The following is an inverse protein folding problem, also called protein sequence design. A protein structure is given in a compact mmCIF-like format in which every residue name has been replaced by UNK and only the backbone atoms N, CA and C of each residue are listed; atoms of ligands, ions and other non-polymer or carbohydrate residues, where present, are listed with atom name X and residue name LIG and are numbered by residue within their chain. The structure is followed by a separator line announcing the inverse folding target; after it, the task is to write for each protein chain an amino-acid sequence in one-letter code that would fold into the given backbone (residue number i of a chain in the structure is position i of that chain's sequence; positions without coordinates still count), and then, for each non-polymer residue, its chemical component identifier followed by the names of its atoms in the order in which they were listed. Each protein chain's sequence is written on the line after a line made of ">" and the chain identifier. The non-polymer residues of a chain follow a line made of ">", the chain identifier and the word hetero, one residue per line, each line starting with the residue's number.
data_IF_531142868131
#
_entry.id   IF_531142868131
#
_cell.length_a   1.000
_cell.length_b   1.000
_cell.length_c   1.000
_cell.angle_alpha   90.00
_cell.angle_beta   90.00
_cell.angle_gamma   90.00
#
_symmetry.space_group_name_H-M   'P 1'
#
loop_
_entity.id
_entity.type
_entity.pdbx_description
1 polymer ?
#
# COMPACT_ATOMS: atom_id res chain seq x y z
N UNK A 1 -1.37 -25.70 -7.79
CA UNK A 1 -1.52 -24.64 -7.42
C UNK A 1 -1.26 -24.36 -6.20
N UNK A 2 -0.95 -23.14 -5.62
CA UNK A 2 -0.38 -22.85 -3.58
C UNK A 2 -1.30 -23.71 -2.92
N UNK A 3 -3.13 -23.76 -3.50
CA UNK A 3 -3.68 -24.23 -2.58
C UNK A 3 -3.67 -25.72 -2.38
N UNK A 4 -3.35 -26.70 -3.61
CA UNK A 4 -2.79 -27.85 -3.76
C UNK A 4 -1.84 -28.39 -2.99
N UNK A 5 -0.55 -27.24 -3.18
CA UNK A 5 0.25 -27.93 -2.44
C UNK A 5 0.18 -27.86 -0.75
N UNK A 6 -0.47 -26.90 -0.03
CA UNK A 6 -0.95 -26.74 0.98
C UNK A 6 -1.37 -27.60 1.44
N UNK A 7 -2.91 -28.11 0.48
CA UNK A 7 -3.56 -29.16 1.04
C UNK A 7 -3.33 -30.96 1.11
N UNK A 8 -1.86 -30.95 -0.10
CA UNK A 8 -1.03 -31.70 0.00
C UNK A 8 -0.34 -32.12 1.01
N UNK A 9 -0.25 -31.18 1.70
CA UNK A 9 1.03 -31.01 3.14
C UNK A 9 0.56 -30.56 4.67
N UNK A 10 -0.67 -31.77 4.95
CA UNK A 10 -1.67 -31.60 6.05
C UNK A 10 -1.22 -31.42 7.21
N UNK A 11 0.79 -31.94 7.73
CA UNK A 11 0.78 -31.97 8.82
C UNK A 11 1.84 -30.38 9.16
N UNK A 12 1.71 -29.90 8.29
CA UNK A 12 2.43 -28.58 8.71
C UNK A 12 1.74 -27.69 8.61
N UNK A 13 1.76 -26.77 9.60
CA UNK A 13 1.04 -25.38 10.02
C UNK A 13 1.62 -24.15 10.11
N UNK A 14 2.78 -24.17 9.72
CA UNK A 14 3.99 -22.87 9.10
C UNK A 14 4.68 -23.28 7.87
N UNK A 15 4.53 -22.54 6.67
CA UNK A 15 4.88 -22.44 5.48
C UNK A 15 5.90 -21.65 5.10
N UNK A 16 7.07 -21.46 5.33
CA UNK A 16 8.09 -20.36 4.67
C UNK A 16 8.33 -20.27 3.22
N UNK A 17 7.80 -19.36 2.70
CA UNK A 17 8.22 -19.02 1.56
C UNK A 17 8.80 -17.42 0.22
N UNK A 18 10.26 -18.21 -0.17
CA UNK A 18 10.51 -16.57 -0.83
C UNK A 18 9.83 -15.80 -1.48
N UNK A 19 9.61 -15.12 -0.93
CA UNK A 19 8.95 -13.76 -1.60
C UNK A 19 9.23 -13.39 -3.31
N UNK A 20 10.36 -13.54 -3.67
CA UNK A 20 10.79 -12.87 -5.17
C UNK A 20 10.39 -14.04 -6.61
N UNK A 21 10.35 -15.21 -6.22
CA UNK A 21 10.24 -16.37 -7.05
C UNK A 21 8.62 -16.56 -7.88
N UNK A 22 8.49 -16.38 -8.91
CA UNK A 22 7.28 -16.58 -9.69
C UNK A 22 7.79 -17.76 -11.26
N UNK A 23 6.55 -17.90 -11.40
CA UNK A 23 6.85 -18.58 -13.29
C UNK A 23 6.12 -17.36 -14.00
N UNK A 24 6.74 -16.70 -15.27
CA UNK A 24 6.31 -16.32 -16.44
C UNK A 24 5.72 -17.36 -17.14
N UNK A 25 4.98 -16.61 -18.46
CA UNK A 25 4.23 -17.62 -19.09
C UNK A 25 4.45 -18.50 -20.00
N UNK A 26 5.78 -18.56 -19.52
CA UNK A 26 6.47 -19.87 -20.30
C UNK A 26 6.55 -21.07 -19.12
N UNK A 27 6.23 -20.39 -18.08
CA UNK A 27 6.97 -21.73 -16.82
C UNK A 27 7.66 -21.44 -16.35
N UNK A 28 8.75 -20.69 -16.77
CA UNK A 28 10.28 -20.71 -16.20
C UNK A 28 10.13 -19.53 -14.82
N UNK A 29 10.91 -20.42 -14.28
CA UNK A 29 11.44 -19.20 -12.58
C UNK A 29 12.20 -17.74 -13.04
N UNK A 30 11.61 -17.06 -12.42
CA UNK A 30 11.62 -15.60 -12.80
C UNK A 30 11.71 -14.98 -11.37
N UNK A 31 12.56 -13.83 -11.64
CA UNK A 31 12.22 -12.79 -10.41
C UNK A 31 11.65 -11.88 -10.29
N UNK A 32 10.69 -11.31 -9.64
CA UNK A 32 9.91 -10.34 -9.24
C UNK A 32 10.54 -9.00 -8.79
N UNK A 33 10.57 -7.91 -8.84
CA UNK A 33 11.01 -7.06 -9.07
C UNK A 33 10.91 -6.56 -7.29
N UNK A 34 12.16 -6.46 -6.79
CA UNK A 34 12.47 -6.00 -5.29
C UNK A 34 11.78 -5.28 -4.59
N UNK A 35 11.22 -4.28 -5.42
CA UNK A 35 10.67 -2.91 -4.92
C UNK A 35 9.38 -3.18 -4.34
N UNK A 36 8.35 -4.55 -4.44
CA UNK A 36 7.34 -4.87 -4.41
C UNK A 36 6.75 -6.06 -3.73
N UNK A 37 7.49 -6.45 -2.39
CA UNK A 37 7.72 -7.33 -1.50
C UNK A 37 5.88 -7.27 -0.85
N UNK A 38 6.00 -6.34 -0.48
CA UNK A 38 4.36 -6.19 0.16
C UNK A 38 3.18 -6.29 -0.90
N UNK A 39 3.08 -5.89 -2.24
CA UNK A 39 2.49 -7.09 -3.34
C UNK A 39 2.70 -7.83 -3.39
N UNK A 40 3.70 -8.81 -3.24
CA UNK A 40 3.55 -10.43 -3.13
C UNK A 40 3.48 -11.20 -2.33
N UNK A 41 3.41 -10.83 -1.26
CA UNK A 41 2.61 -11.28 0.26
C UNK A 41 1.67 -10.90 0.15
N UNK A 42 0.31 -9.86 -0.90
CA UNK A 42 -0.82 -9.97 -0.75
C UNK A 42 -1.32 -10.51 -1.68
N UNK A 43 -0.68 -11.03 -2.72
CA UNK A 43 -0.72 -11.96 -4.14
C UNK A 43 -1.23 -13.28 -3.20
N UNK A 44 0.08 -13.75 -2.35
CA UNK A 44 -0.01 -15.08 -1.60
C UNK A 44 -1.44 -14.99 -0.35
N UNK A 45 -1.46 -13.98 0.18
CA UNK A 45 -2.51 -13.97 1.30
C UNK A 45 -3.57 -14.04 0.75
N UNK A 46 -3.60 -13.62 -0.78
CA UNK A 46 -5.20 -13.77 -1.59
C UNK A 46 -4.98 -15.46 -1.80
N UNK A 47 -4.13 -15.87 -2.62
CA UNK A 47 -4.01 -17.14 -2.89
C UNK A 47 -4.62 -17.99 -1.97
N UNK A 48 -3.62 -18.12 -0.58
CA UNK A 48 -4.36 -18.84 0.19
C UNK A 48 -5.71 -18.76 0.77
N UNK A 49 -6.36 -17.98 0.51
CA UNK A 49 -7.44 -17.24 1.56
C UNK A 49 -7.38 -17.08 3.15
N UNK A 50 -6.45 -16.34 3.09
CA UNK A 50 -6.03 -15.69 4.27
C UNK A 50 -7.12 -14.78 5.04
N UNK A 51 -7.41 -14.56 5.83
CA UNK A 51 -8.29 -13.62 7.05
C UNK A 51 -7.26 -12.47 7.09
N UNK A 52 -6.28 -12.17 7.06
CA UNK A 52 -5.47 -11.44 7.68
C UNK A 52 -3.43 -11.50 7.04
N UNK A 53 -3.09 -10.34 6.41
CA UNK A 53 -1.83 -10.27 6.20
C UNK A 53 -1.55 -8.95 7.08
N UNK A 54 -0.01 -9.10 7.65
CA UNK A 54 1.01 -8.99 9.03
C UNK A 54 2.16 -8.24 7.88
N UNK A 55 2.75 -7.40 7.63
CA UNK A 55 3.40 -6.79 7.38
C UNK A 55 3.95 -5.80 8.40
N UNK A 56 5.44 -6.13 8.28
CA UNK A 56 6.47 -5.42 9.21
C UNK A 56 7.62 -4.51 8.70
N UNK A 57 7.25 -2.64 8.58
CA UNK A 57 7.50 -1.94 8.08
C UNK A 57 8.12 -1.19 9.00
N UNK A 58 8.90 0.10 7.97
CA UNK A 58 9.50 1.34 9.49
C UNK A 58 8.49 2.43 8.78
N UNK A 59 7.37 2.08 9.85
CA UNK A 59 6.54 3.21 9.55
C UNK A 59 7.22 4.74 10.21
N UNK A 60 7.98 5.31 9.89
CA UNK A 60 8.21 6.44 10.35
C UNK A 60 7.23 7.32 10.42
N UNK A 61 6.27 6.89 9.70
CA UNK A 61 5.62 8.49 9.48
C UNK A 61 3.86 8.80 9.62
N UNK A 62 3.36 7.40 10.35
CA UNK A 62 2.09 7.80 10.64
C UNK A 62 2.33 8.10 12.39
N UNK A 63 1.71 9.19 12.73
CA UNK A 63 2.13 9.31 14.19
C UNK A 63 0.72 9.81 14.29
N UNK A 64 0.48 8.68 15.37
CA UNK A 64 -0.72 9.48 15.99
C UNK A 64 -0.03 10.27 17.25
N UNK A 65 -0.54 11.33 17.80
CA UNK A 65 -0.07 12.38 18.88
C UNK A 65 0.93 11.33 19.77
N UNK A 66 1.85 11.83 19.58
CA UNK A 66 3.07 11.53 20.31
C UNK A 66 2.84 11.34 22.11
N UNK A 67 1.84 11.68 22.65
CA UNK A 67 1.25 11.08 23.73
C UNK A 67 0.55 10.07 24.34
N UNK A 68 -0.16 9.38 23.19
CA UNK A 68 -0.73 8.40 23.31
C UNK A 68 -0.67 6.88 23.11
N UNK A 69 -0.46 6.52 23.82
CA UNK A 69 0.42 4.95 23.62
C UNK A 69 -0.43 3.86 23.67
N UNK A 70 -1.65 4.07 23.24
CA UNK A 70 -2.75 3.26 23.28
C UNK A 70 -3.75 3.28 21.88
N UNK A 71 -3.27 4.27 20.89
CA UNK A 71 -4.33 4.34 19.89
C UNK A 71 -3.66 2.89 18.57
N UNK A 72 -4.13 1.71 18.96
CA UNK A 72 -4.57 1.47 17.61
C UNK A 72 -5.04 2.60 16.37
N UNK A 73 -4.50 2.81 15.14
CA UNK A 73 -5.13 2.92 14.45
C UNK A 73 -5.63 2.10 13.18
N UNK A 74 -6.74 2.74 12.91
CA UNK A 74 -7.90 1.72 12.02
C UNK A 74 -8.10 2.96 10.76
N UNK A 75 -7.77 2.27 9.49
CA UNK A 75 -8.01 2.75 8.46
C UNK A 75 -9.26 2.05 7.14
N UNK A 76 -10.02 2.47 6.69
CA UNK A 76 -10.79 1.49 5.90
C UNK A 76 -10.14 1.70 4.46
N UNK A 77 -10.19 0.59 3.53
CA UNK A 77 -8.81 0.42 2.05
C UNK A 77 -9.26 1.66 1.82
N UNK A 78 -10.24 2.49 1.22
CA UNK A 78 -10.40 3.83 0.66
C UNK A 78 -9.93 4.97 1.29
N UNK A 79 -9.92 5.02 2.47
CA UNK A 79 -9.04 5.77 3.40
C UNK A 79 -7.38 5.66 3.34
N UNK A 80 -7.18 4.48 3.35
CA UNK A 80 -5.59 4.12 3.32
C UNK A 80 -5.49 4.42 1.77
N UNK A 81 -6.29 3.97 0.53
CA UNK A 81 -6.22 4.41 -0.94
C UNK A 81 -5.89 6.24 -1.47
N UNK A 82 -6.51 6.47 -0.28
CA UNK A 82 -6.77 8.44 -0.72
C UNK A 82 -5.41 9.06 0.06
N UNK A 83 -4.93 8.17 1.21
CA UNK A 83 -3.81 9.00 1.85
C UNK A 83 -2.32 8.52 1.16
N UNK A 84 -2.34 7.41 0.22
CA UNK A 84 -1.47 6.80 -0.86
C UNK A 84 -1.50 7.89 -2.07
N UNK A 85 -2.62 7.93 -2.02
CA UNK A 85 -3.01 8.92 -3.83
C UNK A 85 -2.67 10.40 -3.31
N UNK A 86 -2.36 10.60 -1.63
CA UNK A 86 -1.63 11.78 -1.27
C UNK A 86 -0.52 12.13 -1.18
N UNK A 87 0.39 11.07 -1.37
CA UNK A 87 1.83 10.98 -1.08
C UNK A 87 2.12 10.20 -0.03
N UNK A 88 1.51 9.70 1.10
CA UNK A 88 1.69 9.16 2.34
C UNK A 88 2.35 7.84 1.99
N UNK A 89 3.64 7.16 2.12
CA UNK A 89 3.81 5.84 1.74
C UNK A 89 3.50 4.64 3.26
N UNK A 90 2.61 4.27 3.16
CA UNK A 90 1.82 3.02 3.76
C UNK A 90 2.31 1.53 3.51
N UNK A 91 2.12 1.46 1.94
CA UNK A 91 2.00 0.04 1.28
C UNK A 91 1.98 0.58 -0.22
N UNK A 92 2.16 -0.33 -0.97
CA UNK A 92 2.02 -0.37 -2.70
C UNK A 92 0.65 0.06 -2.64
N UNK A 93 -0.09 0.67 -3.27
CA UNK A 93 -1.29 0.82 -3.72
C UNK A 93 -2.35 0.01 -4.26
N UNK A 94 -1.72 -0.81 -4.77
CA UNK A 94 -2.30 -2.64 -5.91
C UNK A 94 -2.68 -3.30 -4.37
N UNK A 95 -1.65 -3.20 -3.48
CA UNK A 95 -1.49 -4.02 -2.14
C UNK A 95 -3.15 -3.67 -1.59
N UNK A 96 -3.77 -2.89 -1.53
CA UNK A 96 -4.95 -2.04 -1.08
C UNK A 96 -6.30 -2.67 -1.43
N UNK A 97 -6.10 -2.45 -2.80
CA UNK A 97 -7.28 -2.62 -3.66
C UNK A 97 -7.57 -4.38 -4.07
N UNK A 98 -6.57 -5.23 -3.77
CA UNK A 98 -6.08 -6.61 -3.90
C UNK A 98 -6.43 -7.20 -2.40
N UNK A 99 -6.40 -6.64 -1.52
CA UNK A 99 -6.83 -6.72 0.07
C UNK A 99 -8.34 -6.63 -0.06
N UNK A 100 -8.58 -5.45 -0.28
CA UNK A 100 -9.89 -5.05 -0.51
C UNK A 100 -11.51 -5.92 -0.95
N UNK A 101 -10.98 -6.76 -2.42
CA UNK A 101 -11.53 -7.48 -3.01
C UNK A 101 -11.26 -8.92 -2.12
N UNK A 102 -10.29 -9.09 -1.93
CA UNK A 102 -10.23 -10.53 -0.96
C UNK A 102 -10.64 -10.36 0.67
N UNK A 103 -11.45 -9.18 0.71
CA UNK A 103 -11.59 -8.45 2.13
C UNK A 103 -10.31 -9.43 2.93
N UNK A 104 -9.02 -9.38 3.34
CA UNK A 104 -7.86 -9.76 3.84
C UNK A 104 -7.81 -8.45 4.77
N UNK A 105 -7.96 -8.45 5.88
CA UNK A 105 -7.22 -7.01 7.19
C UNK A 105 -5.64 -7.34 6.83
N UNK A 106 -4.91 -6.10 6.62
CA UNK A 106 -4.24 -5.88 6.53
C UNK A 106 -3.64 -5.21 8.13
N UNK A 107 -2.79 -5.48 8.56
CA UNK A 107 -2.12 -4.83 9.64
C UNK A 107 -0.68 -4.72 9.16
N UNK A 108 -0.45 -3.61 9.73
CA UNK A 108 1.09 -3.15 9.91
C UNK A 108 1.46 -3.07 11.29
N UNK A 109 3.10 -3.43 11.46
CA UNK A 109 3.59 -3.29 12.99
C UNK A 109 4.76 -2.73 12.49
N UNK A 110 5.67 -2.20 13.22
CA UNK A 110 7.00 -2.00 13.67
C UNK A 110 8.14 -2.98 12.99
N UNK A 111 9.10 -3.17 11.97
CA UNK A 111 9.86 -3.71 12.09
C UNK A 111 10.41 -4.21 13.61
N UNK A 112 11.04 -3.12 14.50
CA UNK A 112 11.80 -3.56 15.47
C UNK A 112 10.92 -3.86 16.82
N UNK A 113 9.83 -3.95 16.52
CA UNK A 113 8.55 -4.47 17.91
C UNK A 113 7.33 -4.80 17.00
N UNK A 114 7.63 -6.41 16.94
CA UNK A 114 6.26 -7.17 16.30
C UNK A 114 5.54 -7.18 17.55
N UNK A 115 5.30 -6.50 18.37
CA UNK A 115 4.34 -6.62 19.24
C UNK A 115 3.57 -5.14 19.24
N UNK A 116 3.81 -3.87 18.93
CA UNK A 116 3.06 -2.95 18.60
C UNK A 116 2.26 -2.64 17.77
N UNK A 117 0.96 -3.51 17.33
CA UNK A 117 0.25 -2.81 16.33
C UNK A 117 0.00 -1.75 16.26
N UNK A 118 0.36 -1.02 14.82
CA UNK A 118 -0.04 0.28 14.59
C UNK A 118 -0.41 0.69 13.89
N UNK A 119 -1.17 -0.24 12.73
CA UNK A 119 -2.10 0.45 11.75
C UNK A 119 -2.98 -1.08 11.30
N UNK A 120 -4.38 -0.93 11.26
CA UNK A 120 -5.06 -2.23 10.83
C UNK A 120 -5.91 -1.08 9.27
N UNK A 121 -5.95 -2.09 8.18
CA UNK A 121 -6.47 -1.44 7.60
C UNK A 121 -7.20 -2.69 6.93
N UNK A 122 -8.95 -2.44 6.72
CA UNK A 122 -10.37 -3.45 6.78
C UNK A 122 -11.40 -2.49 6.51
N UNK A 123 -12.24 -3.33 6.08
CA UNK A 123 -13.72 -3.01 5.70
C UNK A 123 -13.96 -2.39 6.76
N UNK A 124 -13.68 -2.73 8.06
CA UNK A 124 -14.62 -1.78 9.04
C UNK A 124 -14.44 -0.22 9.38
N UNK A 125 -15.52 0.25 9.19
CA UNK A 125 -15.47 1.66 9.52
C UNK A 125 -15.38 1.86 10.94
N UNK A 126 -14.49 2.67 11.30
CA UNK A 126 -14.20 2.98 13.07
C UNK A 126 -16.20 4.06 13.24
N UNK A 127 -16.34 4.35 12.38
CA UNK A 127 -17.49 5.74 12.81
C UNK A 127 -16.97 7.41 12.90
N UNK A 128 -15.62 7.28 12.85
CA UNK A 128 -14.74 8.40 13.71
C UNK A 128 -15.09 9.24 12.29
N UNK A 129 -15.54 10.73 12.48
CA UNK A 129 -15.51 12.07 11.31
C UNK A 129 -14.40 11.92 10.85
N UNK A 130 -13.41 11.80 11.47
CA UNK A 130 -11.65 12.75 10.93
C UNK A 130 -11.00 11.28 11.41
N UNK A 131 -10.54 10.61 10.36
CA UNK A 131 -9.34 9.10 10.82
C UNK A 131 -7.91 9.58 10.52
N UNK A 132 -7.71 10.50 9.48
CA UNK A 132 -6.45 11.02 9.70
C UNK A 132 -6.12 12.60 8.94
N UNK A 133 -5.28 12.96 8.81
CA UNK A 133 -5.24 14.65 8.46
C UNK A 133 -3.38 14.82 8.05
N UNK A 134 -3.47 14.22 6.71
CA UNK A 134 -2.12 15.02 5.98
C UNK A 134 -1.60 16.27 6.25
N UNK A 135 -0.63 16.81 6.82
CA UNK A 135 -0.17 17.93 6.46
C UNK A 135 1.35 17.87 5.28
N UNK A 136 1.49 18.80 4.73
CA UNK A 136 2.60 18.75 4.09
C UNK A 136 2.89 20.20 4.12
N UNK A 137 4.49 20.50 4.35
CA UNK A 137 5.22 21.54 4.74
C UNK A 137 5.89 22.15 3.16
N UNK A 138 5.89 23.14 3.23
CA UNK A 138 6.59 24.02 1.54
C UNK A 138 6.27 23.43 0.47
N UNK A 139 4.87 23.87 -0.13
CA UNK A 139 4.20 23.68 -0.88
C UNK A 139 4.13 24.60 -1.76
N UNK A 140 4.78 24.42 -2.68
CA UNK A 140 4.53 25.65 -4.09
C UNK A 140 3.04 25.52 -4.82
N UNK A 141 2.17 26.35 -4.77
CA UNK A 141 0.67 26.50 -5.56
C UNK A 141 0.97 26.95 -6.96
N UNK A 142 0.98 26.17 -8.15
CA UNK A 142 1.21 26.65 -9.61
C UNK A 142 -0.17 26.59 -10.31
N UNK A 143 -0.54 27.61 -10.40
CA UNK A 143 -1.84 27.98 -11.51
C UNK A 143 -1.67 28.04 -12.69
N UNK A 144 -2.11 26.94 -13.99
CA UNK A 144 -2.12 27.10 -15.38
C UNK A 144 -3.11 27.82 -15.65
N UNK A 145 -3.24 28.90 -16.75
CA UNK A 145 -4.46 29.14 -17.21
C UNK A 145 -4.43 29.40 -18.93
N UNK A 146 -5.06 28.41 -19.69
CA UNK A 146 -5.04 28.70 -20.64
C UNK A 146 -6.00 30.06 -21.62
N UNK A 147 -5.76 30.91 -21.99
CA UNK A 147 -6.57 31.78 -22.69
C UNK A 147 -6.92 31.15 -24.01
N UNK A 148 -6.63 30.28 -24.84
CA UNK A 148 -7.40 29.00 -25.87
C UNK A 148 -7.84 27.86 -25.36
N UNK A 149 -8.87 27.39 -26.31
CA UNK A 149 -8.94 26.31 -26.18
C UNK A 149 -7.96 25.64 -26.45
N UNK A 150 -7.22 24.96 -25.92
CA UNK A 150 -5.87 24.20 -26.17
C UNK A 150 -6.35 22.51 -26.02
N UNK A 151 -6.50 21.43 -26.51
CA UNK A 151 -6.60 19.93 -26.18
C UNK A 151 -5.28 20.07 -24.60
N UNK A 152 -6.78 19.61 -23.88
CA UNK A 152 -5.52 19.56 -22.48
C UNK A 152 -4.24 18.77 -22.44
N UNK A 153 -4.06 17.51 -23.50
CA UNK A 153 -2.64 16.95 -23.37
C UNK A 153 -1.97 18.14 -23.98
N UNK A 154 -2.36 18.75 -24.88
CA UNK A 154 -1.02 19.90 -25.84
C UNK A 154 -0.80 20.75 -24.13
N UNK A 155 -1.05 21.01 -23.57
CA UNK A 155 -1.22 22.08 -22.65
C UNK A 155 -0.41 21.58 -21.75
N UNK A 156 -0.70 20.08 -21.24
CA UNK A 156 0.06 19.42 -20.51
C UNK A 156 1.34 18.87 -20.89
N UNK A 157 1.59 18.98 -22.08
CA UNK A 157 3.38 18.50 -22.78
C UNK A 157 4.09 19.82 -22.49
N UNK A 158 3.16 20.96 -22.56
CA UNK A 158 4.17 22.07 -22.44
C UNK A 158 4.67 22.43 -21.24
N UNK A 159 3.58 22.16 -20.19
CA UNK A 159 3.80 22.20 -18.73
C UNK A 159 5.06 21.26 -18.13
N UNK A 160 4.57 20.37 -18.91
CA UNK A 160 6.34 19.43 -18.63
C UNK A 160 7.30 19.57 -18.93
N UNK A 161 7.74 20.51 -19.97
CA UNK A 161 8.74 21.26 -20.94
C UNK A 161 9.45 22.23 -20.14
N UNK A 162 8.45 22.80 -19.30
CA UNK A 162 8.49 23.96 -18.02
C UNK A 162 8.98 23.36 -17.13
N UNK A 163 8.13 22.87 -16.60
CA UNK A 163 8.80 22.13 -15.46
C UNK A 163 10.60 21.32 -15.36
N UNK A 164 10.82 20.75 -16.45
CA UNK A 164 11.43 19.79 -16.58
C UNK A 164 12.99 21.06 -17.24
N UNK A 165 12.53 21.81 -17.73
CA UNK A 165 13.43 23.31 -18.02
C UNK A 165 14.06 24.02 -16.66
N UNK A 166 13.39 24.11 -15.49
CA UNK A 166 13.18 24.83 -14.22
C UNK A 166 13.68 24.30 -13.41
N UNK A 167 14.04 23.15 -13.95
CA UNK A 167 13.91 21.85 -12.17
C UNK A 167 12.69 22.23 -10.86
N UNK A 168 11.74 22.59 -11.52
CA UNK A 168 11.15 23.05 -10.50
C UNK A 168 10.26 21.48 -10.07
#
# INVERSE_FOLDING_TARGET
>A
SVQQYISEKRDADIFIAPLSLCKNVYGETDFMNEKRNDYYATVLATAFGADELLLSTQINHIYANRNSRREQHSLTYTEAEQLINSGVYLLYADCISLAAHSNITIRLTDTHDLTTERLYISSHDTGNSVNAILFQDSVTFVRFTSLNVLPGYLLMGKLLEVIKKYKI
#
